data_IF_118606213261
#
_entry.id   IF_118606213261
#
_cell.length_a   1.000
_cell.length_b   1.000
_cell.length_c   1.000
_cell.angle_alpha   90.00
_cell.angle_beta   90.00
_cell.angle_gamma   90.00
#
_symmetry.space_group_name_H-M   'P 1'
#
loop_
_entity.id
_entity.type
_entity.pdbx_description
1 polymer ?
#
# COMPACT_ATOMS: atom_id res chain seq x y z
N UNK A 1 -3.69 6.56 -11.21
CA UNK A 1 -5.28 6.79 -11.30
C UNK A 1 -6.18 5.86 -10.53
N UNK A 2 -6.52 6.60 -9.47
CA UNK A 2 -7.67 5.96 -8.84
C UNK A 2 -8.94 5.93 -9.12
N UNK A 3 -9.79 4.72 -8.72
CA UNK A 3 -11.00 4.92 -9.13
C UNK A 3 -11.85 4.49 -7.88
N UNK A 4 -13.14 5.53 -6.97
CA UNK A 4 -13.92 5.73 -5.89
C UNK A 4 -15.65 5.71 -6.41
N UNK A 5 -16.26 4.59 -5.84
CA UNK A 5 -17.37 4.58 -6.15
C UNK A 5 -17.98 4.69 -5.03
N UNK A 6 -18.74 5.44 -4.92
CA UNK A 6 -19.64 6.38 -3.40
C UNK A 6 -21.20 5.78 -3.50
N UNK A 7 -21.88 5.24 -2.43
CA UNK A 7 -23.59 5.77 -2.26
C UNK A 7 -23.70 6.92 -2.03
N UNK A 8 -24.16 7.93 -2.84
CA UNK A 8 -24.38 9.06 -2.28
C UNK A 8 -25.98 9.60 -1.48
N UNK A 9 -27.17 8.68 -1.89
CA UNK A 9 -28.50 8.53 -1.82
C UNK A 9 -29.20 7.16 -1.48
N UNK A 10 -30.43 7.03 -1.13
CA UNK A 10 -30.80 6.20 -0.55
C UNK A 10 -30.47 5.16 0.93
N UNK A 11 -30.96 4.34 1.15
CA UNK A 11 -30.40 3.32 2.29
C UNK A 11 -29.03 3.17 1.85
N UNK A 12 -28.01 3.09 2.47
CA UNK A 12 -26.59 3.11 2.87
C UNK A 12 -25.80 3.99 2.21
N UNK A 13 -26.45 5.09 1.73
CA UNK A 13 -25.46 6.04 1.73
C UNK A 13 -24.97 6.20 2.30
N UNK A 14 -23.41 6.53 1.81
CA UNK A 14 -21.94 6.62 2.98
C UNK A 14 -21.58 5.43 2.58
N UNK A 15 -21.86 4.51 1.91
CA UNK A 15 -20.71 3.19 1.93
C UNK A 15 -19.75 3.60 0.78
N UNK A 16 -19.03 3.14 0.67
CA UNK A 16 -18.26 3.54 -0.53
C UNK A 16 -16.93 2.23 -0.86
N UNK A 17 -16.68 2.24 -2.44
CA UNK A 17 -15.44 1.29 -2.24
C UNK A 17 -14.18 1.91 -3.60
N UNK A 18 -12.75 1.90 -3.01
CA UNK A 18 -11.79 2.76 -3.78
C UNK A 18 -10.32 1.48 -3.74
N UNK A 19 -10.24 1.86 -5.00
CA UNK A 19 -8.82 1.45 -5.37
C UNK A 19 -7.49 1.59 -6.34
N UNK A 20 -6.38 1.72 -6.14
CA UNK A 20 -5.74 2.00 -7.24
C UNK A 20 -4.58 1.24 -7.07
N UNK A 21 -4.10 1.18 -8.23
CA UNK A 21 -2.62 0.92 -8.57
C UNK A 21 -1.67 2.34 -8.88
N UNK A 22 -0.50 2.42 -8.40
CA UNK A 22 0.55 3.55 -8.66
C UNK A 22 1.81 2.32 -8.88
N UNK A 23 2.65 3.33 -10.18
CA UNK A 23 3.69 2.98 -9.91
C UNK A 23 4.74 4.24 -10.14
N UNK A 24 5.81 3.95 -9.99
CA UNK A 24 7.25 4.80 -10.31
C UNK A 24 8.66 4.57 -9.67
N UNK A 25 9.46 5.54 -9.47
CA UNK A 25 10.95 5.13 -9.24
C UNK A 25 11.05 5.68 -8.07
N UNK A 26 11.89 5.57 -7.27
CA UNK A 26 12.86 5.72 -6.40
C UNK A 26 14.52 5.87 -6.41
N UNK A 27 15.04 6.69 -5.88
CA UNK A 27 16.04 7.12 -5.60
C UNK A 27 16.40 7.24 -4.19
N UNK A 28 17.27 6.59 -3.26
CA UNK A 28 17.96 7.08 -1.95
C UNK A 28 19.39 6.91 -2.06
N UNK A 29 19.82 8.33 -1.17
CA UNK A 29 21.26 8.72 -1.47
C UNK A 29 21.75 8.75 0.19
N UNK A 30 22.50 7.48 0.81
CA UNK A 30 22.71 8.10 2.08
C UNK A 30 23.73 8.53 2.55
N UNK A 31 23.18 9.45 3.22
CA UNK A 31 24.18 10.59 4.09
C UNK A 31 25.74 9.70 4.23
N UNK A 32 26.04 8.75 4.51
CA UNK A 32 27.19 8.27 4.56
C UNK A 32 27.93 7.96 3.21
N UNK A 33 28.68 8.73 2.68
CA UNK A 33 28.98 8.50 0.89
C UNK A 33 30.07 7.21 1.15
N UNK A 34 30.11 6.29 2.19
CA UNK A 34 30.79 4.94 1.73
C UNK A 34 29.62 3.58 1.90
N UNK A 35 28.48 4.21 1.91
CA UNK A 35 27.28 3.55 1.69
C UNK A 35 26.84 3.55 0.20
N UNK A 36 26.49 2.51 -0.44
CA UNK A 36 25.95 2.40 -1.64
C UNK A 36 24.36 3.68 -1.70
N UNK A 37 24.40 4.06 -3.01
CA UNK A 37 22.89 4.80 -3.46
C UNK A 37 22.16 3.54 -3.96
N UNK A 38 21.03 4.06 -4.56
CA UNK A 38 19.59 2.89 -4.34
C UNK A 38 18.89 3.94 -5.58
N UNK A 39 18.67 3.04 -6.76
CA UNK A 39 17.65 3.44 -7.40
C UNK A 39 16.52 2.46 -8.00
N UNK A 40 15.59 2.30 -8.42
CA UNK A 40 14.99 1.82 -9.46
C UNK A 40 13.22 2.19 -9.13
N UNK A 41 12.41 1.15 -9.30
CA UNK A 41 11.49 1.28 -9.64
C UNK A 41 10.23 0.43 -7.95
N UNK A 42 8.92 0.75 -8.15
CA UNK A 42 7.90 0.67 -7.10
C UNK A 42 6.72 0.23 -7.75
N UNK A 43 6.00 -0.54 -6.77
CA UNK A 43 4.57 -0.67 -7.67
C UNK A 43 3.71 -0.92 -6.20
N UNK A 44 2.85 -0.11 -5.81
CA UNK A 44 1.90 0.30 -4.65
C UNK A 44 0.54 -0.20 -5.63
N UNK A 45 -0.34 -0.34 -4.70
CA UNK A 45 -1.87 -1.18 -4.83
C UNK A 45 -2.56 -1.26 -3.19
N UNK A 46 -3.51 -0.75 -3.54
CA UNK A 46 -4.64 -0.59 -2.60
C UNK A 46 -5.97 -1.10 -3.00
N UNK A 47 -6.68 -1.49 -1.95
CA UNK A 47 -8.18 -1.37 -1.80
C UNK A 47 -8.97 -1.62 -0.89
N UNK A 48 -10.16 -0.90 -0.66
CA UNK A 48 -10.53 -0.25 0.52
C UNK A 48 -12.47 -0.39 0.28
N UNK A 49 -12.52 -1.13 1.17
CA UNK A 49 -14.33 -1.00 0.87
C UNK A 49 -14.90 -0.88 2.50
N UNK A 50 -15.93 -0.23 2.23
CA UNK A 50 -16.68 0.44 3.79
C UNK A 50 -17.93 0.76 3.46
N UNK A 51 -19.39 0.30 4.38
CA UNK A 51 -20.10 0.19 4.60
C UNK A 51 -20.62 0.92 6.01
N UNK A 52 -21.58 1.04 6.43
CA UNK A 52 -22.53 2.34 7.71
C UNK A 52 -21.45 1.24 8.57
N UNK A 53 -21.43 -0.01 8.96
CA UNK A 53 -20.96 -0.76 9.97
C UNK A 53 -19.58 -1.39 9.60
N UNK A 54 -19.33 -1.69 8.72
CA UNK A 54 -18.31 -2.18 8.45
C UNK A 54 -16.87 -1.97 7.61
N UNK A 55 -15.56 -1.48 7.52
CA UNK A 55 -14.57 -1.19 7.01
C UNK A 55 -13.58 -2.36 6.70
N UNK A 56 -13.02 -2.20 5.82
CA UNK A 56 -11.73 -2.93 5.24
C UNK A 56 -10.90 -2.26 4.27
N UNK A 57 -9.58 -2.20 4.57
CA UNK A 57 -8.75 -1.76 3.90
C UNK A 57 -7.52 -3.01 3.43
N UNK A 58 -7.00 -3.41 2.40
CA UNK A 58 -5.61 -3.46 2.11
C UNK A 58 -4.90 -3.06 1.23
N UNK A 59 -3.50 -3.24 1.41
CA UNK A 59 -2.52 -2.54 0.36
C UNK A 59 -1.32 -3.63 0.61
N UNK A 60 -0.69 -3.34 -0.96
CA UNK A 60 0.28 -4.21 -1.28
C UNK A 60 1.14 -2.97 -1.52
N UNK A 61 2.80 -2.91 -1.52
CA UNK A 61 3.65 -2.55 -1.79
C UNK A 61 5.02 -3.55 -2.05
N UNK A 62 5.58 -2.87 -3.12
CA UNK A 62 6.71 -3.99 -3.97
C UNK A 62 7.77 -2.65 -4.23
N UNK A 63 8.92 -3.36 -4.55
CA UNK A 63 9.95 -2.09 -5.11
C UNK A 63 11.14 -3.40 -5.03
N UNK A 64 11.69 -2.71 -6.55
CA UNK A 64 13.15 -3.26 -6.59
C UNK A 64 13.99 -2.39 -7.18
N UNK A 65 15.34 -2.25 -6.66
CA UNK A 65 16.16 -1.37 -6.76
C UNK A 65 18.06 -2.04 -7.18
N UNK A 66 18.92 -1.26 -7.50
CA UNK A 66 19.74 -1.80 -7.96
C UNK A 66 20.62 -0.58 -7.05
N UNK A 67 21.61 -1.24 -6.11
CA UNK A 67 22.99 -0.19 -5.69
C UNK A 67 23.96 0.54 -6.40
N UNK A 68 24.54 1.47 -6.22
CA UNK A 68 26.04 1.98 -7.03
C UNK A 68 27.22 0.93 -7.05
N UNK A 69 26.88 0.13 -5.70
CA UNK A 69 27.93 -1.11 -5.88
C UNK A 69 27.64 -2.49 -6.66
N UNK A 70 26.25 -2.66 -7.44
CA UNK A 70 25.95 -3.46 -8.05
C UNK A 70 25.02 -4.55 -6.93
N UNK A 71 24.35 -4.41 -5.90
CA UNK A 71 23.95 -5.16 -4.68
C UNK A 71 22.33 -4.99 -5.79
N UNK A 72 21.31 -5.39 -4.78
CA UNK A 72 19.93 -6.11 -5.40
C UNK A 72 19.17 -5.37 -4.29
N UNK A 73 18.05 -4.19 -3.96
CA UNK A 73 17.28 -3.95 -3.06
C UNK A 73 16.14 -4.85 -3.94
N UNK A 74 15.43 -5.74 -2.70
CA UNK A 74 13.84 -6.31 -3.30
C UNK A 74 13.01 -5.83 -1.61
N UNK A 75 12.21 -5.36 -2.14
CA UNK A 75 11.51 -5.54 -0.39
C UNK A 75 10.22 -5.42 -1.01
N UNK A 76 9.08 -6.08 -0.24
CA UNK A 76 7.68 -6.05 0.10
C UNK A 76 7.17 -5.88 1.06
N UNK A 77 5.81 -5.46 1.00
CA UNK A 77 4.83 -5.08 2.26
C UNK A 77 3.27 -5.45 1.58
N UNK A 78 2.61 -5.96 2.32
CA UNK A 78 0.99 -6.07 2.85
C UNK A 78 0.63 -5.88 3.74
N UNK A 79 0.09 -4.99 4.03
CA UNK A 79 -0.79 -4.49 4.89
C UNK A 79 -2.15 -4.55 5.28
N UNK A 80 -3.34 -5.00 6.03
CA UNK A 80 -4.47 -4.84 6.39
C UNK A 80 -5.09 -4.54 7.00
N UNK A 81 -6.13 -3.68 7.28
CA UNK A 81 -7.14 -3.47 8.65
C UNK A 81 -8.25 -3.61 8.53
N UNK A 82 -9.47 -4.11 8.75
CA UNK A 82 -10.73 -4.35 8.72
C UNK A 82 -11.18 -4.18 10.47
N UNK A 83 -12.71 -3.76 10.45
CA UNK A 83 -13.24 -2.92 11.75
C UNK A 83 -14.96 -3.66 10.75
N UNK A 84 -15.46 -5.26 11.88
CA UNK A 84 -16.97 -5.33 11.74
C UNK A 84 -17.97 -4.95 12.31
N UNK A 85 -19.32 -4.57 12.38
CA UNK A 85 -20.25 -4.32 12.97
C UNK A 85 -20.51 -4.44 14.14
N UNK A 86 -19.82 -5.19 14.97
CA UNK A 86 -19.42 -5.36 16.43
C UNK A 86 -18.25 -5.34 16.71
N UNK A 87 -17.82 -4.45 16.30
CA UNK A 87 -16.79 -3.36 16.57
C UNK A 87 -14.96 -4.58 16.55
N UNK A 88 -15.04 -5.77 16.38
CA UNK A 88 -13.85 -6.54 15.87
C UNK A 88 -13.26 -6.37 15.03
N UNK A 89 -12.00 -5.93 15.09
CA UNK A 89 -10.69 -4.95 14.68
C UNK A 89 -9.57 -6.68 14.18
N UNK A 90 -9.41 -6.73 12.99
CA UNK A 90 -8.34 -7.12 12.73
C UNK A 90 -7.02 -6.43 11.55
N UNK A 91 -5.83 -6.53 12.39
CA UNK A 91 -4.87 -5.36 11.41
C UNK A 91 -3.65 -6.51 11.66
N UNK A 92 -3.02 -6.24 10.59
CA UNK A 92 -1.52 -7.05 10.65
C UNK A 92 -0.65 -5.76 9.50
N UNK A 93 0.51 -6.01 9.35
CA UNK A 93 1.47 -5.77 8.72
C UNK A 93 2.53 -6.50 8.10
N UNK A 94 3.06 -6.80 6.61
CA UNK A 94 4.08 -7.96 6.76
C UNK A 94 5.24 -7.33 5.72
N UNK A 95 6.15 -6.67 6.36
CA UNK A 95 7.50 -5.74 5.64
C UNK A 95 8.35 -7.28 5.42
N UNK A 96 8.57 -7.71 4.19
CA UNK A 96 9.83 -8.61 3.90
C UNK A 96 11.16 -8.13 2.87
N UNK A 97 11.72 -8.68 3.32
CA UNK A 97 13.34 -8.41 2.43
C UNK A 97 13.86 -9.71 1.95
N UNK A 98 14.48 -9.40 0.21
CA UNK A 98 15.00 -10.85 -0.30
C UNK A 98 16.07 -10.72 -1.01
#
# INVERSE_FOLDING_TARGET
MFHVTTLTSGIGAGTFWATGTQTGTFAFTPDDPAQPSFAGHFTTWFGDNNNLQNGSETSTFSLRGTGSDGSTLIFHDVMHASVSASGVVNTFDKPSCG
#
